data_IF_722601032904
#
_entry.id   IF_722601032904
#
_cell.length_a   1.000
_cell.length_b   1.000
_cell.length_c   1.000
_cell.angle_alpha   90.00
_cell.angle_beta   90.00
_cell.angle_gamma   90.00
#
_symmetry.space_group_name_H-M   'P 1'
#
loop_
_entity.id
_entity.type
_entity.pdbx_description
1 polymer ?
#
# COMPACT_ATOMS: atom_id res chain seq x y z
N UNK A 1 -11.04 26.29 16.91
CA UNK A 1 -9.54 26.00 16.40
C UNK A 1 -8.94 24.82 16.71
N UNK A 2 -9.02 24.20 15.48
CA UNK A 2 -8.95 22.57 15.52
C UNK A 2 -7.55 22.02 16.31
N UNK A 3 -7.93 22.19 17.71
CA UNK A 3 -6.60 21.07 18.53
C UNK A 3 -6.32 19.97 18.10
N UNK A 4 -7.06 19.08 17.58
CA UNK A 4 -6.43 17.81 17.08
C UNK A 4 -6.01 17.78 15.43
N UNK A 5 -5.64 18.90 15.00
CA UNK A 5 -5.49 19.02 13.46
C UNK A 5 -4.12 18.54 13.33
N UNK A 6 -2.86 18.71 14.17
CA UNK A 6 -1.35 18.39 14.22
C UNK A 6 -1.38 16.95 14.69
N UNK A 7 -2.05 16.30 15.34
CA UNK A 7 -2.01 15.18 16.07
C UNK A 7 -2.67 14.33 14.74
N UNK A 8 -3.39 14.51 14.46
CA UNK A 8 -4.44 14.01 12.64
C UNK A 8 -3.26 13.72 11.92
N UNK A 9 -2.53 14.71 11.49
CA UNK A 9 -1.18 15.06 10.23
C UNK A 9 0.27 14.11 10.71
N UNK A 10 0.34 13.87 12.05
CA UNK A 10 1.64 13.58 12.44
C UNK A 10 0.98 11.76 12.76
N UNK A 11 -0.12 11.46 13.26
CA UNK A 11 -0.79 9.76 12.59
C UNK A 11 -1.04 9.68 11.03
N UNK A 12 -0.96 10.61 10.35
CA UNK A 12 -1.15 10.49 8.70
C UNK A 12 0.08 10.18 8.07
N UNK A 13 1.22 11.29 8.75
CA UNK A 13 2.46 10.88 8.10
C UNK A 13 3.45 9.46 9.03
N UNK A 14 2.69 9.19 9.96
CA UNK A 14 3.23 7.43 10.49
C UNK A 14 2.65 6.28 10.18
N UNK A 15 1.33 6.52 9.63
CA UNK A 15 1.01 5.40 8.58
C UNK A 15 1.56 5.55 7.53
N UNK A 16 1.95 7.03 6.74
CA UNK A 16 2.40 7.17 5.68
C UNK A 16 4.02 6.49 5.73
N UNK A 17 5.01 6.86 6.65
CA UNK A 17 6.39 6.00 6.48
C UNK A 17 5.98 4.52 6.56
N UNK A 18 5.12 3.41 7.44
CA UNK A 18 4.60 2.42 7.98
C UNK A 18 4.15 1.86 6.03
N UNK A 19 3.45 2.52 5.20
CA UNK A 19 3.06 2.15 3.71
C UNK A 19 4.34 2.15 3.22
N UNK A 20 5.18 2.89 3.02
CA UNK A 20 6.10 3.15 1.71
C UNK A 20 7.25 1.87 2.04
N UNK A 21 7.23 1.47 3.67
CA UNK A 21 8.29 0.14 4.21
C UNK A 21 7.32 -1.26 3.81
N UNK A 22 6.14 -1.16 3.65
CA UNK A 22 5.80 -2.47 3.16
C UNK A 22 5.30 -1.92 1.69
N UNK A 23 5.35 -1.48 0.78
CA UNK A 23 5.42 -1.28 -0.13
C UNK A 23 6.77 -1.67 -0.91
N UNK A 24 8.09 -1.11 -0.20
CA UNK A 24 9.28 -1.51 -0.17
C UNK A 24 9.60 -3.07 0.11
N UNK A 25 8.48 -3.36 0.99
CA UNK A 25 8.83 -5.29 1.35
C UNK A 25 8.52 -5.97 -0.43
N UNK A 26 7.32 -5.42 -0.27
CA UNK A 26 6.71 -6.12 -1.19
C UNK A 26 7.07 -6.13 -3.14
N UNK A 27 7.82 -4.74 -3.50
CA UNK A 27 8.64 -4.82 -4.54
C UNK A 27 10.27 -5.58 -4.22
N UNK A 28 10.92 -5.26 -3.30
CA UNK A 28 11.88 -6.46 -3.11
C UNK A 28 11.78 -8.17 -3.33
N UNK A 29 10.57 -8.14 -2.45
CA UNK A 29 10.10 -9.62 -3.23
C UNK A 29 9.48 -10.17 -4.48
N UNK A 30 8.68 -9.38 -4.83
CA UNK A 30 8.34 -9.22 -6.96
C UNK A 30 9.44 -8.95 -7.48
N UNK A 31 10.38 -8.41 -7.23
CA UNK A 31 11.85 -8.06 -7.96
C UNK A 31 13.10 -8.91 -7.06
N UNK A 32 12.96 -10.02 -6.59
CA UNK A 32 14.20 -10.70 -6.60
C UNK A 32 14.84 -11.51 -7.55
N UNK A 33 15.60 -11.79 -8.10
CA UNK A 33 16.50 -12.16 -8.98
C UNK A 33 15.86 -13.68 -9.23
N UNK A 34 15.58 -14.45 -7.79
CA UNK A 34 15.44 -15.73 -7.76
C UNK A 34 14.27 -15.81 -8.12
N UNK A 35 13.75 -16.94 -8.59
CA UNK A 35 12.01 -17.35 -8.38
C UNK A 35 11.48 -17.52 -7.16
N UNK A 36 9.89 -16.83 -7.74
CA UNK A 36 9.02 -16.73 -6.40
C UNK A 36 8.90 -17.88 -5.81
N UNK A 37 8.76 -18.34 -4.56
CA UNK A 37 8.51 -19.56 -4.15
C UNK A 37 6.71 -19.80 -3.56
N UNK A 38 6.34 -20.63 -3.06
CA UNK A 38 4.75 -20.58 -2.68
C UNK A 38 5.19 -19.64 -1.27
N UNK A 39 5.96 -19.79 0.09
CA UNK A 39 6.10 -18.54 0.49
C UNK A 39 6.03 -17.06 0.68
N UNK A 40 6.77 -17.06 -0.55
CA UNK A 40 6.66 -15.11 -1.17
C UNK A 40 5.52 -15.33 -1.89
N UNK A 41 4.74 -16.01 -2.39
CA UNK A 41 3.66 -15.56 -3.14
C UNK A 41 2.50 -15.40 -1.51
N UNK A 42 2.66 -16.30 -0.51
CA UNK A 42 1.78 -16.34 0.71
C UNK A 42 2.24 -14.77 1.27
N UNK A 43 3.38 -14.74 1.23
CA UNK A 43 3.82 -13.28 1.79
C UNK A 43 3.22 -12.04 0.83
N UNK A 44 2.96 -11.73 -0.18
CA UNK A 44 2.74 -10.83 -1.41
C UNK A 44 1.34 -10.95 -0.55
N UNK A 45 0.35 -11.85 -1.21
CA UNK A 45 -1.01 -11.60 -0.81
C UNK A 45 -1.42 -11.18 0.90
N UNK A 46 -0.32 -11.35 1.97
CA UNK A 46 -0.85 -10.81 3.22
C UNK A 46 -0.36 -9.62 2.96
N UNK A 47 0.50 -8.88 1.77
CA UNK A 47 1.31 -7.63 1.91
C UNK A 47 -0.20 -6.92 1.23
N UNK A 48 -0.81 -7.59 0.19
CA UNK A 48 -1.82 -7.14 -0.42
C UNK A 48 -2.90 -6.63 0.33
N UNK A 49 -3.25 -7.62 1.24
CA UNK A 49 -4.34 -7.15 2.35
C UNK A 49 -4.17 -6.00 3.46
N UNK A 50 -2.63 -6.05 3.61
CA UNK A 50 -2.58 -5.08 4.43
C UNK A 50 -2.24 -3.61 4.14
N UNK A 51 -2.01 -3.65 2.50
CA UNK A 51 -2.08 -2.29 1.89
C UNK A 51 -3.51 -1.83 1.57
N UNK A 52 -4.40 -2.77 0.73
CA UNK A 52 -5.76 -2.40 1.04
C UNK A 52 -6.49 -1.91 2.42
N UNK A 53 -6.36 -2.83 3.63
CA UNK A 53 -6.58 -2.48 4.74
C UNK A 53 -6.07 -0.69 5.32
N UNK A 54 -5.02 -0.65 5.08
CA UNK A 54 -4.36 0.84 5.10
C UNK A 54 -4.49 1.83 4.41
N UNK A 55 -4.96 1.60 3.28
CA UNK A 55 -5.67 2.57 2.07
C UNK A 55 -6.80 3.18 2.82
N UNK A 56 -8.06 1.86 3.12
CA UNK A 56 -8.99 2.13 3.97
C UNK A 56 -9.07 3.05 4.93
N UNK A 57 -8.18 2.87 5.87
CA UNK A 57 -7.67 4.10 7.03
C UNK A 57 -7.25 5.29 6.58
N UNK A 58 -6.20 5.45 5.81
CA UNK A 58 -5.80 6.66 4.96
C UNK A 58 -6.97 7.11 4.55
N UNK A 59 -7.85 7.02 3.51
CA UNK A 59 -8.94 7.90 3.23
C UNK A 59 -9.52 8.21 4.62
N UNK A 60 -10.22 7.35 5.50
CA UNK A 60 -11.09 7.91 6.98
C UNK A 60 -10.48 9.15 7.55
N UNK A 61 -9.45 8.78 7.25
CA UNK A 61 -8.48 9.73 8.21
C UNK A 61 -8.09 11.05 7.73
N UNK A 62 -8.08 11.00 6.38
CA UNK A 62 -7.92 12.07 5.13
C UNK A 62 -9.45 13.09 5.39
N UNK A 63 -10.94 12.02 4.94
CA UNK A 63 -11.72 12.86 4.86
C UNK A 63 -12.41 13.23 6.23
N UNK A 64 -11.53 12.94 7.37
CA UNK A 64 -12.07 13.06 9.08
C UNK A 64 -10.81 14.31 8.80
N UNK A 65 -10.17 14.64 8.28
CA UNK A 65 -9.09 16.06 7.80
C UNK A 65 -9.36 17.70 6.92
N UNK A 66 -10.32 16.63 5.75
CA UNK A 66 -10.90 17.67 4.94
C UNK A 66 -12.25 18.43 5.65
N UNK A 67 -12.98 17.73 6.23
CA UNK A 67 -13.74 18.02 6.97
C UNK A 67 -13.33 18.90 7.94
N UNK A 68 -12.13 19.11 8.89
CA UNK A 68 -11.56 19.94 9.36
C UNK A 68 -10.77 21.15 8.73
N UNK A 69 -10.56 21.20 7.52
CA UNK A 69 -9.64 22.09 6.88
C UNK A 69 -10.56 22.67 5.33
N UNK A 70 -10.73 24.12 5.18
CA UNK A 70 -11.59 24.76 4.50
C UNK A 70 -10.83 24.75 3.12
N UNK A 71 -9.45 24.39 2.90
CA UNK A 71 -8.98 24.21 1.38
C UNK A 71 -8.47 23.34 1.44
N UNK A 72 -8.83 21.83 1.56
CA UNK A 72 -7.87 20.81 1.29
C UNK A 72 -6.45 20.48 -0.22
N UNK A 73 -6.47 21.41 -0.67
CA UNK A 73 -5.89 21.11 -2.23
C UNK A 73 -4.23 20.30 -1.89
N UNK A 74 -3.84 19.72 -1.17
CA UNK A 74 -2.69 19.09 -0.68
C UNK A 74 -2.67 17.88 0.07
N UNK A 75 -3.53 17.48 0.08
CA UNK A 75 -3.94 16.31 1.00
C UNK A 75 -4.45 15.21 0.11
N UNK A 76 -3.36 13.57 -0.57
CA UNK A 76 -4.23 12.80 -0.51
C UNK A 76 -3.29 12.09 -1.81
N UNK A 77 -3.31 12.52 -2.80
CA UNK A 77 -2.89 11.97 -4.45
C UNK A 77 -1.87 11.09 -4.44
N UNK A 78 -0.87 11.55 -3.62
CA UNK A 78 0.66 10.95 -3.95
C UNK A 78 0.52 9.19 -3.81
N UNK A 79 0.21 9.27 -2.45
CA UNK A 79 -0.29 7.84 -1.74
C UNK A 79 -0.60 7.02 -2.13
N UNK A 80 -1.85 7.18 -2.80
CA UNK A 80 -3.15 6.28 -3.41
C UNK A 80 -2.71 5.84 -4.47
N UNK A 81 -1.75 6.56 -5.28
CA UNK A 81 -1.49 6.57 -6.46
C UNK A 81 -0.39 5.25 -6.60
N UNK A 82 0.91 5.24 -4.97
CA UNK A 82 1.82 4.39 -5.13
C UNK A 82 1.11 2.95 -4.35
N UNK A 83 0.07 2.97 -3.79
CA UNK A 83 -0.40 1.98 -3.41
C UNK A 83 -1.13 1.03 -4.47
N UNK A 84 -1.85 1.83 -5.39
CA UNK A 84 -2.32 1.16 -6.71
C UNK A 84 -1.71 0.08 -7.64
N UNK A 85 -0.22 1.35 -7.65
CA UNK A 85 1.14 0.71 -8.67
C UNK A 85 1.59 -0.32 -7.70
N UNK A 86 1.62 -0.68 -6.76
CA UNK A 86 2.10 -1.56 -6.28
C UNK A 86 1.52 -2.94 -6.01
N UNK A 87 0.14 -2.68 -5.27
CA UNK A 87 -0.79 -3.65 -5.78
C UNK A 87 -1.06 -4.25 -7.00
N UNK A 88 -0.78 -3.16 -8.16
CA UNK A 88 -0.69 -4.02 -9.62
C UNK A 88 0.33 -4.52 -9.84
N UNK A 89 1.57 -4.04 -9.55
CA UNK A 89 2.77 -5.08 -9.33
C UNK A 89 3.06 -6.32 -8.83
N UNK A 90 2.01 -6.18 -7.62
CA UNK A 90 2.31 -7.70 -6.57
C UNK A 90 1.22 -8.71 -7.63
N UNK A 91 -0.12 -8.14 -8.38
CA UNK A 91 -1.01 -8.87 -8.96
C UNK A 91 -0.38 -9.56 -9.97
N UNK A 92 0.70 -8.85 -11.02
CA UNK A 92 1.07 -8.98 -11.88
C UNK A 92 2.07 -10.05 -11.51
N UNK A 93 3.09 -10.19 -10.33
CA UNK A 93 3.88 -10.90 -9.65
C UNK A 93 3.26 -12.52 -9.59
N UNK A 94 2.16 -12.77 -9.26
CA UNK A 94 1.46 -13.67 -8.93
C UNK A 94 0.83 -14.37 -10.10
N UNK A 95 0.52 -13.13 -10.42
CA UNK A 95 -0.13 -14.42 -12.17
C UNK A 95 0.83 -14.82 -13.03
N UNK A 96 1.66 -13.96 -12.99
CA UNK A 96 2.95 -15.12 -13.58
C UNK A 96 3.39 -16.11 -12.85
N UNK A 97 4.04 -16.02 -11.58
CA UNK A 97 4.11 -17.27 -10.98
C UNK A 97 2.84 -18.29 -11.30
N UNK A 98 1.79 -17.94 -11.26
CA UNK A 98 0.75 -19.32 -11.42
C UNK A 98 0.80 -19.75 -12.78
N UNK A 99 0.68 -18.64 -13.92
CA UNK A 99 0.74 -19.42 -15.09
C UNK A 99 2.17 -20.32 -15.32
N UNK A 100 3.20 -19.54 -14.89
CA UNK A 100 4.53 -20.83 -15.08
C UNK A 100 4.54 -22.16 -14.41
N UNK A 101 3.75 -22.11 -13.42
CA UNK A 101 3.46 -23.21 -12.53
C UNK A 101 2.18 -24.08 -13.49
N UNK A 102 1.55 -23.86 -14.21
CA UNK A 102 0.67 -24.18 -15.12
C UNK A 102 1.15 -25.04 -16.58
N UNK A 103 2.32 -24.40 -16.75
CA UNK A 103 2.82 -24.78 -17.80
C UNK A 103 4.12 -25.85 -17.81
N UNK A 104 4.36 -25.81 -16.56
CA UNK A 104 5.39 -26.98 -15.94
C UNK A 104 4.74 -28.04 -15.38
N UNK A 105 3.72 -28.17 -15.74
CA UNK A 105 3.14 -29.41 -15.38
C UNK A 105 2.62 -30.47 -16.76
#
# INVERSE_FOLDING_TARGET
>A
MAKNLPKRQASGAGYRAHLTQTIKKATNIATKEDPLTDSDITSLKRIVDQLARKRSILEELDEKIVGMIEDPKELEKDIKEEIDETAAQISNAIEHFQSYKIVSK
#
